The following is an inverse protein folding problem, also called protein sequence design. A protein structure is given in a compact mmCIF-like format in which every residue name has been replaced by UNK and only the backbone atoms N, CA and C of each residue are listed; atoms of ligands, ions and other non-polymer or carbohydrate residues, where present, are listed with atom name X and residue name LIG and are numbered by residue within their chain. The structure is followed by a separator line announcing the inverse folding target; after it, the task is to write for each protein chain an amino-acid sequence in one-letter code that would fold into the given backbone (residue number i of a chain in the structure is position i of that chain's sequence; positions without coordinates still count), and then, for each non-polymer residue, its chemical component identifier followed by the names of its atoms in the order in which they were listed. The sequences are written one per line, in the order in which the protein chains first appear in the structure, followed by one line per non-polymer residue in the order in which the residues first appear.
data_IF_585030498249
#
_entry.id   IF_585030498249
#
_cell.length_a   1.000
_cell.length_b   1.000
_cell.length_c   1.000
_cell.angle_alpha   90.00
_cell.angle_beta   90.00
_cell.angle_gamma   90.00
#
_symmetry.space_group_name_H-M   'P 1'
#
loop_
_entity.id
_entity.type
_entity.pdbx_description
1 polymer ?
#
# COMPACT_ATOMS: atom_id res chain seq x y z
N UNK A 1 34.29 6.95 -34.95
CA UNK A 1 33.25 7.70 -33.93
C UNK A 1 31.97 7.59 -34.19
N UNK A 2 31.61 6.45 -32.97
CA UNK A 2 30.02 6.41 -32.81
C UNK A 2 29.18 6.89 -32.41
N UNK A 3 28.07 7.35 -33.47
CA UNK A 3 26.90 7.88 -33.71
C UNK A 3 26.07 7.70 -31.71
N UNK A 4 26.35 8.92 -30.91
CA UNK A 4 25.70 8.54 -29.65
C UNK A 4 23.65 9.20 -29.73
N UNK A 5 22.98 8.54 -30.66
CA UNK A 5 21.46 8.60 -31.06
C UNK A 5 20.62 7.88 -29.97
N UNK A 6 21.02 8.26 -28.94
CA UNK A 6 19.71 7.72 -27.66
C UNK A 6 18.42 8.59 -28.09
N UNK A 7 17.45 7.74 -28.64
CA UNK A 7 16.00 8.00 -28.21
C UNK A 7 15.63 8.94 -27.24
N UNK A 8 15.48 10.20 -27.69
CA UNK A 8 14.37 10.51 -26.39
C UNK A 8 12.99 10.11 -25.82
N UNK A 9 13.40 9.76 -25.02
CA UNK A 9 11.90 9.00 -24.35
C UNK A 9 11.12 10.20 -23.87
N UNK A 10 10.52 10.77 -24.88
CA UNK A 10 9.16 11.70 -24.36
C UNK A 10 8.30 11.45 -23.54
N UNK A 11 8.36 11.33 -22.08
CA UNK A 11 7.72 10.77 -21.20
C UNK A 11 6.58 11.92 -21.70
N UNK A 12 5.37 11.24 -22.11
CA UNK A 12 3.76 11.63 -22.78
C UNK A 12 3.21 12.03 -21.68
N UNK A 13 2.60 13.05 -20.91
CA UNK A 13 1.97 13.74 -19.21
C UNK A 13 0.88 12.81 -20.14
N UNK A 14 0.74 12.13 -19.04
CA UNK A 14 -0.84 11.26 -18.46
C UNK A 14 -1.74 12.03 -18.25
N UNK A 15 -2.80 11.67 -19.04
CA UNK A 15 -3.70 13.10 -18.68
C UNK A 15 -4.49 13.22 -17.25
N UNK A 16 -5.14 14.18 -16.46
CA UNK A 16 -5.30 14.40 -15.05
C UNK A 16 -6.09 12.67 -14.76
N UNK A 17 -7.28 12.57 -16.03
CA UNK A 17 -8.19 11.21 -16.14
C UNK A 17 -7.45 10.16 -15.53
N UNK A 18 -6.19 9.82 -16.52
CA UNK A 18 -5.99 8.63 -16.41
C UNK A 18 -4.65 8.01 -15.43
N UNK A 19 -4.32 9.47 -14.86
CA UNK A 19 -3.70 9.04 -13.10
C UNK A 19 -4.83 8.55 -12.32
N UNK A 20 -6.08 9.41 -12.45
CA UNK A 20 -6.54 9.60 -11.09
C UNK A 20 -7.24 7.88 -11.55
N UNK A 21 -7.42 7.46 -12.58
CA UNK A 21 -8.04 6.20 -12.87
C UNK A 21 -6.92 5.08 -12.37
N UNK A 22 -5.49 5.37 -12.55
CA UNK A 22 -4.96 4.56 -12.32
C UNK A 22 -4.90 4.62 -10.48
N UNK A 23 -4.96 5.58 -9.87
CA UNK A 23 -5.14 5.62 -8.49
C UNK A 23 -5.98 4.92 -7.56
N UNK A 24 -7.36 4.96 -8.56
CA UNK A 24 -8.25 4.39 -8.27
C UNK A 24 -8.52 2.59 -7.89
N UNK A 25 -7.32 2.29 -9.16
CA UNK A 25 -7.36 0.73 -9.49
C UNK A 25 -6.03 0.66 -8.29
N UNK A 26 -4.97 0.67 -7.89
CA UNK A 26 -4.59 0.86 -7.19
C UNK A 26 -4.77 0.73 -5.56
N UNK A 27 -5.65 1.84 -5.09
CA UNK A 27 -6.15 1.70 -4.53
C UNK A 27 -7.46 0.59 -4.01
N UNK A 28 -7.75 0.26 -5.27
CA UNK A 28 -8.70 -1.07 -5.23
C UNK A 28 -8.35 -2.46 -4.85
N UNK A 29 -6.79 -2.72 -5.15
CA UNK A 29 -5.96 -3.31 -5.61
C UNK A 29 -5.63 -3.67 -3.91
N UNK A 30 -5.14 -2.34 -3.50
CA UNK A 30 -4.76 -2.32 -1.85
C UNK A 30 -5.49 -2.81 -0.88
N UNK A 31 -6.86 -2.18 -1.22
CA UNK A 31 -7.89 -2.43 -0.35
C UNK A 31 -8.50 -4.12 -0.17
N UNK A 32 -8.13 -4.87 -0.99
CA UNK A 32 -8.36 -5.99 -1.02
C UNK A 32 -7.32 -6.82 0.26
N UNK A 33 -6.41 -6.36 0.39
CA UNK A 33 -4.98 -6.76 1.38
C UNK A 33 -5.32 -5.84 2.40
N UNK A 34 -5.90 -4.43 2.64
CA UNK A 34 -5.73 -3.45 3.87
C UNK A 34 -7.21 -3.92 5.08
N UNK A 35 -6.81 -3.28 5.99
CA UNK A 35 -7.48 -3.16 6.80
C UNK A 35 -7.62 -2.21 7.48
N UNK A 36 -8.70 -1.50 7.84
CA UNK A 36 -9.10 -0.30 8.13
C UNK A 36 -9.20 -0.04 9.46
N UNK A 37 -8.76 -0.07 10.84
CA UNK A 37 -8.69 -0.09 11.83
C UNK A 37 -9.91 0.81 12.71
N UNK A 38 -9.63 2.10 12.24
CA UNK A 38 -10.49 2.99 12.57
C UNK A 38 -10.12 3.27 13.78
N UNK A 39 -11.40 3.69 14.82
CA UNK A 39 -11.23 3.96 16.80
C UNK A 39 -10.40 2.52 17.05
N UNK A 40 -10.73 1.54 16.26
CA UNK A 40 -9.90 0.19 17.36
C UNK A 40 -8.71 0.24 17.08
N UNK A 41 -7.90 1.32 16.51
CA UNK A 41 -6.26 1.44 16.06
C UNK A 41 -5.81 1.58 17.18
N UNK A 42 -6.22 1.97 18.42
CA UNK A 42 -5.53 2.49 20.10
C UNK A 42 -5.63 0.80 20.37
N UNK A 43 -6.74 -0.18 20.47
CA UNK A 43 -6.38 -0.86 21.20
C UNK A 43 -5.95 -2.28 20.32
N UNK A 44 -5.76 -1.84 19.04
CA UNK A 44 -4.37 -3.11 18.07
C UNK A 44 -2.80 -2.46 18.99
N UNK A 45 -3.06 -0.92 18.94
CA UNK A 45 -1.41 -0.90 19.20
C UNK A 45 -1.45 -1.47 20.67
N UNK A 46 -2.25 -1.25 21.86
CA UNK A 46 -2.30 -1.39 23.30
C UNK A 46 -2.25 -3.00 23.20
N UNK A 47 -2.93 -4.26 22.41
CA UNK A 47 -2.64 -5.78 22.25
C UNK A 47 -1.38 -5.64 21.35
N UNK A 48 -1.05 -4.94 20.63
CA UNK A 48 0.56 -5.27 19.70
C UNK A 48 1.89 -5.37 21.35
N UNK A 49 1.44 -4.18 21.95
CA UNK A 49 1.98 -3.68 23.21
C UNK A 49 2.37 -5.09 23.90
N UNK A 50 1.10 -5.34 24.94
CA UNK A 50 0.66 -6.34 25.92
C UNK A 50 1.27 -7.55 25.44
N UNK A 51 0.99 -8.04 24.08
CA UNK A 51 1.55 -9.50 23.36
C UNK A 51 2.96 -8.91 23.02
N UNK A 52 3.48 -8.29 23.30
CA UNK A 52 5.13 -8.41 22.98
C UNK A 52 5.47 -8.76 21.32
N UNK A 53 4.33 -8.24 20.36
CA UNK A 53 3.98 -8.54 18.82
C UNK A 53 4.87 -7.62 18.06
N UNK A 54 6.26 -7.75 17.16
CA UNK A 54 6.76 -6.97 16.45
C UNK A 54 6.13 -6.55 15.40
N UNK A 55 5.20 -7.22 14.85
CA UNK A 55 4.49 -6.58 13.60
C UNK A 55 2.88 -6.83 13.59
N UNK A 56 2.17 -5.97 13.05
CA UNK A 56 0.62 -6.03 12.98
C UNK A 56 -0.21 -7.01 11.87
N UNK A 57 0.95 -8.14 10.93
CA UNK A 57 0.60 -9.36 10.94
C UNK A 57 0.79 -10.33 11.88
N UNK A 58 1.44 -10.28 12.67
CA UNK A 58 1.46 -11.17 14.00
C UNK A 58 -0.28 -10.77 15.19
N UNK A 59 0.07 -9.68 15.18
CA UNK A 59 -1.72 -9.61 16.24
C UNK A 59 -2.85 -9.58 15.04
N UNK A 60 -2.50 -9.41 13.65
CA UNK A 60 -3.74 -9.82 12.67
C UNK A 60 -3.86 -11.84 12.72
N UNK A 61 -2.97 -12.16 13.15
CA UNK A 61 -2.48 -13.97 12.94
C UNK A 61 -3.01 -14.44 14.36
N UNK A 62 -2.27 -13.91 15.79
CA UNK A 62 -2.82 -13.69 16.75
C UNK A 62 -4.56 -14.09 17.11
N UNK A 63 -5.27 -12.56 16.19
CA UNK A 63 -6.57 -12.58 16.52
C UNK A 63 -7.40 -13.88 15.40
N UNK A 64 -6.81 -13.79 14.40
CA UNK A 64 -7.38 -15.36 13.30
C UNK A 64 -7.19 -16.40 13.69
N UNK A 65 -6.25 -16.87 14.46
CA UNK A 65 -5.77 -18.26 15.15
C UNK A 65 -6.82 -18.73 16.20
N UNK A 66 -7.89 -17.65 16.62
CA UNK A 66 -8.76 -18.15 17.66
C UNK A 66 -10.59 -18.64 17.19
#
# INVERSE_FOLDING_TARGET
MADKNLPQVTRKRKSVYEVAQRRRQGEKERAQTKVILGKSFRRWCALKETKGLKTDALVAKFLLDR
#
